data_IF_072195370506
#
_entry.id   IF_072195370506
#
_cell.length_a   1.000
_cell.length_b   1.000
_cell.length_c   1.000
_cell.angle_alpha   90.00
_cell.angle_beta   90.00
_cell.angle_gamma   90.00
#
_symmetry.space_group_name_H-M   'P 1'
#
loop_
_entity.id
_entity.type
_entity.pdbx_description
1 polymer ?
#
# COMPACT_ATOMS: atom_id res chain seq x y z
N UNK A 1 -8.88 8.49 -10.70
CA UNK A 1 -8.98 7.90 -9.70
C UNK A 1 -8.24 6.70 -8.87
N UNK A 2 -7.08 6.74 -8.27
CA UNK A 2 -6.23 6.11 -8.34
C UNK A 2 -6.70 4.97 -7.00
N UNK A 3 -5.90 4.32 -7.70
CA UNK A 3 -6.67 2.71 -6.57
C UNK A 3 -5.38 2.07 -5.88
N UNK A 4 -5.80 1.84 -4.22
CA UNK A 4 -4.60 1.31 -3.28
C UNK A 4 -4.17 0.61 -3.98
N UNK A 5 -3.11 -0.01 -4.08
CA UNK A 5 -2.48 -1.38 -4.33
C UNK A 5 -2.45 -2.34 -3.06
N UNK A 6 -2.79 -2.21 -1.93
CA UNK A 6 -2.84 -2.59 -1.07
C UNK A 6 -4.44 -3.18 -0.52
N UNK A 7 -5.68 -2.49 -0.55
CA UNK A 7 -6.70 -2.59 -0.11
C UNK A 7 -7.81 -2.61 -1.80
N UNK A 8 -7.45 -2.29 -2.61
CA UNK A 8 -7.85 -2.33 -4.14
C UNK A 8 -9.16 -0.96 -4.40
N UNK A 9 -9.23 -0.74 -3.06
CA UNK A 9 -10.06 1.02 -3.32
C UNK A 9 -9.76 1.84 -4.06
N UNK A 10 -10.79 2.38 -4.72
CA UNK A 10 -10.70 3.61 -5.81
C UNK A 10 -10.54 4.71 -4.79
N UNK A 11 -10.14 5.62 -4.64
CA UNK A 11 -9.90 7.30 -3.87
C UNK A 11 -9.69 8.77 -4.91
N UNK A 12 -10.42 9.11 -4.39
CA UNK A 12 -10.43 10.33 -5.35
C UNK A 12 -9.33 11.08 -5.09
N UNK A 13 -8.24 11.35 -5.72
CA UNK A 13 -6.92 12.40 -5.46
C UNK A 13 -6.74 13.45 -4.65
N UNK A 14 -8.14 14.01 -4.04
CA UNK A 14 -8.53 14.78 -2.75
C UNK A 14 -7.99 14.25 -1.73
N UNK A 15 -7.13 12.71 -1.38
CA UNK A 15 -6.97 12.30 0.06
C UNK A 15 -5.53 12.04 -0.16
N UNK A 16 -5.09 12.88 0.45
CA UNK A 16 -3.40 12.76 1.15
C UNK A 16 -3.31 11.09 1.14
N UNK A 17 -2.27 10.57 0.21
CA UNK A 17 -2.01 9.33 0.05
C UNK A 17 -0.43 9.02 -0.20
N UNK A 18 0.01 7.91 -0.09
CA UNK A 18 1.23 7.71 -0.39
C UNK A 18 1.36 7.32 -2.24
N UNK A 19 1.70 7.99 -2.96
CA UNK A 19 1.99 7.66 -4.17
C UNK A 19 4.20 6.67 -4.55
N UNK A 20 3.39 5.57 -4.41
CA UNK A 20 5.39 5.18 -4.53
C UNK A 20 5.09 4.27 -5.97
N UNK A 21 6.24 4.12 -6.61
CA UNK A 21 6.86 3.66 -8.60
C UNK A 21 5.50 3.22 -9.05
N UNK A 22 4.94 4.55 -8.89
CA UNK A 22 3.64 4.38 -9.77
C UNK A 22 2.51 3.95 -9.27
N UNK A 23 2.20 3.08 -8.20
CA UNK A 23 1.29 2.63 -7.43
C UNK A 23 0.59 3.62 -6.43
N UNK A 24 -0.55 3.48 -6.21
CA UNK A 24 -0.69 4.19 -4.99
C UNK A 24 -1.53 3.69 -3.98
N UNK A 25 -1.44 4.10 -2.62
CA UNK A 25 -1.66 3.76 -1.43
C UNK A 25 -2.17 4.95 -0.45
N UNK A 26 -3.39 4.60 0.08
CA UNK A 26 -4.63 5.10 0.55
C UNK A 26 -3.84 5.52 2.10
N UNK A 27 -3.84 6.42 2.71
CA UNK A 27 -3.74 6.89 4.08
C UNK A 27 -4.39 5.68 5.22
N UNK A 28 -5.32 5.49 5.25
CA UNK A 28 -5.27 3.90 5.82
C UNK A 28 -4.59 3.06 5.71
N UNK A 29 -4.27 2.52 4.51
CA UNK A 29 -3.43 1.26 4.49
C UNK A 29 -1.86 2.24 5.18
N UNK A 30 -1.32 3.21 4.77
CA UNK A 30 0.10 3.61 5.26
C UNK A 30 0.18 3.70 6.47
N UNK A 31 -1.43 3.90 7.89
CA UNK A 31 -1.50 4.09 8.44
C UNK A 31 -1.17 3.13 8.95
N UNK A 32 -1.85 1.99 8.09
CA UNK A 32 -1.89 0.64 8.93
C UNK A 32 -0.57 -0.28 8.84
N UNK A 33 0.34 0.16 7.74
CA UNK A 33 1.46 -0.25 7.90
C UNK A 33 2.19 0.57 8.93
N UNK A 34 2.17 1.88 9.03
CA UNK A 34 3.04 2.35 10.24
C UNK A 34 2.66 2.04 11.59
N UNK A 35 1.41 1.49 11.84
CA UNK A 35 1.07 1.56 13.27
C UNK A 35 1.15 -0.42 13.11
N UNK A 36 2.07 -1.09 12.14
CA UNK A 36 1.42 -2.58 12.32
C UNK A 36 3.09 -3.58 13.32
N UNK A 37 2.86 -3.93 14.17
CA UNK A 37 4.06 -4.15 14.65
C UNK A 37 4.17 -5.64 13.71
N UNK A 38 5.46 -5.95 13.59
CA UNK A 38 5.66 -7.29 13.04
C UNK A 38 5.47 -8.73 13.29
N UNK A 39 4.59 -8.61 14.26
CA UNK A 39 4.00 -9.97 15.13
C UNK A 39 2.51 -9.77 14.62
N UNK A 40 1.68 -8.83 13.90
CA UNK A 40 0.59 -8.76 13.61
C UNK A 40 0.27 -9.99 12.34
N UNK A 41 -0.75 -10.41 12.61
CA UNK A 41 -1.00 -11.58 11.41
C UNK A 41 -1.39 -10.77 9.74
N UNK A 42 -1.87 -9.30 10.47
CA UNK A 42 -1.95 -8.56 9.06
C UNK A 42 -0.40 -8.03 8.55
N UNK A 43 0.35 -8.42 8.90
CA UNK A 43 1.68 -8.03 8.54
C UNK A 43 2.46 -8.56 7.08
N UNK A 44 1.69 -10.05 6.78
CA UNK A 44 1.94 -10.44 5.78
C UNK A 44 0.93 -9.62 4.58
N UNK A 45 -0.38 -9.29 4.77
CA UNK A 45 -0.77 -8.74 3.46
C UNK A 45 -0.24 -7.24 3.15
N UNK A 46 -0.14 -6.70 3.99
CA UNK A 46 0.51 -5.55 3.66
C UNK A 46 2.20 -5.29 3.26
N UNK A 47 2.92 -6.17 3.68
CA UNK A 47 4.24 -6.81 2.79
C UNK A 47 4.41 -7.52 1.66
N UNK A 48 3.13 -8.03 1.27
CA UNK A 48 2.49 -8.66 0.16
C UNK A 48 2.30 -7.52 -1.02
N UNK A 49 1.30 -6.56 -0.53
CA UNK A 49 1.53 -5.35 -1.21
C UNK A 49 2.82 -4.45 -1.27
N UNK A 50 3.46 -3.73 -0.12
CA UNK A 50 4.74 -3.63 -0.81
C UNK A 50 5.76 -4.51 -1.77
N UNK A 51 5.89 -5.16 -1.35
CA UNK A 51 6.70 -6.39 -2.31
C UNK A 51 6.10 -6.45 -3.80
N UNK A 52 4.61 -6.00 -4.72
CA UNK A 52 4.27 -6.05 -5.51
C UNK A 52 4.70 -4.17 -5.78
N UNK A 53 4.96 -3.07 -5.33
CA UNK A 53 5.40 -2.35 -5.49
C UNK A 53 6.74 -1.74 -5.59
N UNK A 54 7.48 -2.74 -5.00
CA UNK A 54 9.39 -3.07 -4.58
C UNK A 54 9.85 -4.21 -5.55
N UNK A 55 9.02 -5.12 -5.96
CA UNK A 55 9.38 -6.34 -7.14
C UNK A 55 9.15 -5.83 -8.31
N UNK A 56 9.96 -4.80 -8.91
CA UNK A 56 10.52 -4.90 -10.04
C UNK A 56 11.28 -5.94 -10.90
N UNK A 57 10.13 -7.15 -10.86
CA UNK A 57 10.99 -8.04 -11.66
C UNK A 57 11.46 -7.60 -12.96
N UNK A 58 13.43 -7.22 -12.62
CA UNK A 58 13.86 -7.01 -13.68
C UNK A 58 14.17 -8.55 -14.58
N UNK A 59 13.45 -9.05 -15.18
CA UNK A 59 13.60 -10.23 -16.38
C UNK A 59 12.90 -9.80 -17.40
#
# INVERSE_FOLDING_TARGET
>A
MPVCIICGQMFKENKQGLFINGHYICPECENGVVALSADDPGYNFYKMGLKKIWCFSNA
#
